data_IF_097584176392
#
_entry.id   IF_097584176392
#
_cell.length_a   1.000
_cell.length_b   1.000
_cell.length_c   1.000
_cell.angle_alpha   90.00
_cell.angle_beta   90.00
_cell.angle_gamma   90.00
#
_symmetry.space_group_name_H-M   'P 1'
#
loop_
_entity.id
_entity.type
_entity.pdbx_description
1 polymer ?
#
# COMPACT_ATOMS: atom_id res chain seq x y z
N UNK A 1 -5.17 -5.01 20.62
CA UNK A 1 -4.18 -3.90 20.74
C UNK A 1 -4.33 -3.22 19.79
N UNK A 2 -4.57 -1.74 19.75
CA UNK A 2 -4.05 -0.90 18.59
C UNK A 2 -2.42 -0.52 18.61
N UNK A 3 -2.13 -0.31 17.36
CA UNK A 3 -1.06 0.01 16.99
C UNK A 3 -0.89 1.72 16.67
N UNK A 4 -0.23 2.53 17.64
CA UNK A 4 -0.33 3.71 17.18
C UNK A 4 0.94 3.94 16.37
N UNK A 5 0.92 5.34 16.09
CA UNK A 5 2.16 5.94 15.14
C UNK A 5 3.22 5.77 16.03
N UNK A 6 3.60 5.88 17.46
CA UNK A 6 4.43 5.55 18.10
C UNK A 6 5.40 4.48 17.63
N UNK A 7 4.70 3.27 16.91
CA UNK A 7 5.12 1.61 16.86
C UNK A 7 6.29 2.38 16.05
N UNK A 8 6.22 2.92 15.01
CA UNK A 8 6.57 3.13 13.33
C UNK A 8 7.99 3.65 13.19
N UNK A 9 8.99 3.78 12.60
CA UNK A 9 9.93 4.42 12.13
C UNK A 9 9.72 5.84 11.57
N UNK A 10 10.38 6.45 11.91
CA UNK A 10 9.98 7.99 11.38
C UNK A 10 10.38 8.05 10.23
N UNK A 11 11.72 7.89 10.44
CA UNK A 11 12.40 7.80 8.76
C UNK A 11 11.35 7.03 7.67
N UNK A 12 11.02 5.99 7.67
CA UNK A 12 10.49 5.28 6.93
C UNK A 12 8.87 5.75 6.67
N UNK A 13 8.57 6.05 7.86
CA UNK A 13 6.71 6.84 7.50
C UNK A 13 6.56 7.61 6.95
N UNK A 14 8.02 8.75 7.16
CA UNK A 14 8.22 9.85 6.12
C UNK A 14 8.12 9.91 4.73
N UNK A 15 9.18 9.11 4.70
CA UNK A 15 9.55 8.51 3.25
C UNK A 15 8.16 7.80 2.75
N UNK A 16 7.00 7.06 3.41
CA UNK A 16 6.06 6.39 2.42
C UNK A 16 5.03 7.82 2.45
N UNK A 17 4.99 8.93 3.32
CA UNK A 17 3.78 9.94 3.28
C UNK A 17 4.67 10.66 2.22
N UNK A 18 5.81 11.06 2.05
CA UNK A 18 6.29 12.04 0.72
C UNK A 18 6.21 11.56 -0.74
N UNK A 19 6.07 9.81 -0.72
CA UNK A 19 5.80 9.77 -2.03
C UNK A 19 4.18 9.16 -2.46
N UNK A 20 3.67 9.25 -0.84
CA UNK A 20 2.07 9.51 -1.27
C UNK A 20 1.64 11.03 -1.53
N UNK A 21 1.92 11.57 -1.31
CA UNK A 21 1.57 13.16 -1.27
C UNK A 21 1.89 13.58 -3.21
N UNK A 22 3.43 12.99 -3.10
CA UNK A 22 3.39 13.27 -4.62
C UNK A 22 2.45 12.45 -5.73
N UNK A 23 2.63 11.43 -5.52
CA UNK A 23 1.67 10.49 -6.08
C UNK A 23 0.34 11.04 -6.38
N UNK A 24 -0.59 11.59 -5.26
CA UNK A 24 -1.89 12.03 -5.85
C UNK A 24 -2.17 13.31 -5.16
N UNK A 25 -1.10 14.02 -5.49
CA UNK A 25 -0.59 15.51 -5.29
C UNK A 25 -1.77 16.27 -3.87
N UNK A 26 -1.14 15.32 -2.83
CA UNK A 26 -1.99 15.77 -1.65
C UNK A 26 -1.16 16.09 -0.76
N UNK A 27 -1.37 17.17 0.25
CA UNK A 27 -0.21 17.70 1.10
C UNK A 27 0.11 16.80 2.23
N UNK A 28 1.21 16.59 2.61
CA UNK A 28 1.48 15.89 3.39
C UNK A 28 1.02 16.01 4.48
N UNK A 29 0.54 16.89 5.06
CA UNK A 29 -0.24 17.18 6.42
C UNK A 29 -1.53 16.45 6.57
N UNK A 30 -2.24 16.10 5.32
CA UNK A 30 -3.15 14.96 5.35
C UNK A 30 -3.05 14.05 5.20
N UNK A 31 -1.48 13.24 5.53
CA UNK A 31 -1.96 11.67 4.92
C UNK A 31 -1.02 11.43 6.30
N UNK A 32 -1.71 10.33 7.10
CA UNK A 32 -1.15 10.23 8.84
C UNK A 32 -1.13 8.65 8.46
N UNK A 33 -0.48 7.83 9.48
CA UNK A 33 -0.46 6.94 9.71
C UNK A 33 -1.64 5.78 9.30
N UNK A 34 -2.76 6.04 10.03
CA UNK A 34 -4.49 5.97 9.60
C UNK A 34 -4.91 6.33 8.42
N UNK A 35 -4.20 7.20 7.45
CA UNK A 35 -4.93 7.24 6.20
C UNK A 35 -5.18 6.13 5.31
N UNK A 36 -6.48 5.90 5.15
CA UNK A 36 -6.48 4.53 4.29
C UNK A 36 -6.10 4.82 2.75
N UNK A 37 -5.62 4.21 2.15
CA UNK A 37 -4.92 4.11 0.82
C UNK A 37 -6.30 4.35 -0.35
N UNK A 38 -7.20 4.08 -0.37
CA UNK A 38 -7.99 3.92 -1.39
C UNK A 38 -9.26 4.47 -0.49
N UNK A 39 -9.68 5.17 0.58
CA UNK A 39 -11.00 5.38 1.19
C UNK A 39 -10.35 7.14 0.87
N UNK A 40 -8.88 7.48 1.64
CA UNK A 40 -8.67 8.58 2.11
C UNK A 40 -7.97 9.65 0.92
N UNK A 41 -6.80 8.42 0.41
CA UNK A 41 -6.05 9.31 0.04
C UNK A 41 -6.13 9.16 -1.82
N UNK A 42 -7.14 7.71 -2.47
CA UNK A 42 -7.96 7.71 -3.49
C UNK A 42 -7.25 6.95 -4.10
N UNK A 43 -6.13 6.13 -3.68
CA UNK A 43 -5.31 5.22 -4.68
C UNK A 43 -6.17 4.61 -5.79
N UNK A 44 -5.96 4.49 -7.15
CA UNK A 44 -6.53 3.13 -7.50
C UNK A 44 -5.63 2.26 -8.20
N UNK A 45 -6.05 1.57 -9.43
CA UNK A 45 -5.17 0.42 -9.66
C UNK A 45 -3.50 0.68 -10.51
N UNK A 46 -3.71 2.02 -10.94
CA UNK A 46 -2.59 2.37 -11.88
C UNK A 46 -1.57 3.37 -10.51
N UNK A 47 -2.33 3.90 -10.02
CA UNK A 47 -1.68 4.61 -8.23
C UNK A 47 -1.05 3.05 -7.46
N UNK A 48 -1.66 1.87 -7.14
CA UNK A 48 -1.13 0.63 -6.82
C UNK A 48 0.25 0.14 -7.28
N UNK A 49 0.51 -0.15 -8.89
CA UNK A 49 1.19 -0.51 -9.61
C UNK A 49 2.20 0.54 -9.00
N UNK A 50 2.34 1.89 -9.19
CA UNK A 50 3.24 3.00 -8.65
C UNK A 50 3.85 2.17 -7.55
N UNK A 51 2.72 2.23 -6.77
CA UNK A 51 3.50 2.31 -5.05
C UNK A 51 4.03 1.06 -5.00
N UNK A 52 3.81 -0.21 -5.36
CA UNK A 52 4.51 -1.60 -5.17
C UNK A 52 5.86 -1.25 -6.45
N UNK A 53 5.95 -0.91 -7.34
CA UNK A 53 7.62 -0.60 -7.61
C UNK A 53 7.86 0.07 -6.84
N UNK A 54 7.35 1.15 -6.14
CA UNK A 54 8.37 2.19 -5.42
C UNK A 54 8.87 1.18 -4.04
N UNK A 55 7.97 0.55 -3.63
CA UNK A 55 8.33 -0.24 -2.32
C UNK A 55 9.50 -1.82 -2.95
N UNK A 56 9.18 -2.12 -3.75
CA UNK A 56 10.16 -3.00 -4.48
C UNK A 56 11.59 -2.32 -4.67
N UNK A 57 11.88 -1.09 -5.35
CA UNK A 57 12.82 -0.94 -6.24
C UNK A 57 13.49 0.17 -4.63
N UNK A 58 12.99 1.06 -3.72
CA UNK A 58 13.38 1.55 -2.67
C UNK A 58 13.64 0.45 -1.13
N UNK A 59 13.15 -0.76 -1.19
CA UNK A 59 12.95 -1.37 0.00
C UNK A 59 13.48 -2.62 -0.04
N UNK A 60 13.17 -3.13 -1.52
CA UNK A 60 13.74 -4.44 -1.80
C UNK A 60 12.68 -5.43 -0.96
N UNK A 61 11.56 -5.14 -0.83
CA UNK A 61 10.41 -5.80 -0.26
C UNK A 61 9.92 -7.15 -1.35
N UNK A 62 9.53 -8.05 -0.66
CA UNK A 62 8.79 -9.11 -1.31
C UNK A 62 7.21 -8.68 -1.54
N UNK A 63 7.02 -8.69 -2.48
CA UNK A 63 5.39 -8.19 -2.89
C UNK A 63 4.71 -9.67 -3.48
N UNK A 64 5.23 -10.58 -3.55
CA UNK A 64 4.56 -12.29 -3.88
C UNK A 64 3.49 -12.42 -3.11
N UNK A 65 3.12 -12.15 -2.04
CA UNK A 65 1.83 -12.50 -1.69
C UNK A 65 0.78 -11.14 -1.42
N UNK A 66 1.11 -10.18 -2.05
CA UNK A 66 -0.10 -9.19 -2.46
C UNK A 66 -1.08 -9.31 -3.39
N UNK A 67 -2.13 -9.18 -2.86
CA UNK A 67 -3.26 -9.74 -3.62
C UNK A 67 -4.19 -8.68 -4.43
N UNK A 68 -3.97 -7.93 -5.29
CA UNK A 68 -4.70 -6.81 -5.30
C UNK A 68 -6.09 -6.88 -5.38
N UNK A 69 -7.08 -8.07 -5.75
CA UNK A 69 -8.35 -7.89 -5.46
C UNK A 69 -8.64 -8.06 -4.18
N UNK A 70 -7.88 -8.66 -2.99
CA UNK A 70 -8.59 -8.34 -1.79
C UNK A 70 -8.76 -6.80 -1.21
N UNK A 71 -8.13 -5.88 -2.08
CA UNK A 71 -8.33 -4.46 -1.89
C UNK A 71 -8.58 -3.45 -2.53
N UNK A 72 -8.72 -3.87 -3.82
CA UNK A 72 -9.33 -3.23 -5.36
C UNK A 72 -10.08 -3.83 -5.92
N UNK A 73 -11.33 -3.07 -6.55
CA UNK A 73 -12.20 -3.73 -6.92
C UNK A 73 -12.25 -3.64 -8.77
N UNK A 74 -11.08 -2.54 -8.95
CA UNK A 74 -10.88 -1.96 -10.24
C UNK A 74 -9.96 -3.42 -11.33
N UNK A 75 -9.62 -3.28 -12.19
CA UNK A 75 -8.73 -4.31 -13.00
C UNK A 75 -7.39 -3.34 -13.09
N UNK A 76 -6.61 -4.49 -12.43
CA UNK A 76 -4.89 -3.48 -12.77
C UNK A 76 -4.97 -3.43 -14.10
N UNK A 77 -3.97 -2.46 -14.03
CA UNK A 77 -3.05 -1.94 -15.51
C UNK A 77 -1.60 -1.92 -15.13
N UNK A 78 -1.47 -3.43 -14.96
CA UNK A 78 -0.11 -3.67 -14.46
C UNK A 78 1.00 -3.25 -14.83
N UNK A 79 1.88 -2.85 -15.49
CA UNK A 79 3.02 -2.70 -16.45
C UNK A 79 4.07 -4.16 -16.10
N UNK A 80 5.13 -4.03 -16.20
CA UNK A 80 5.79 -5.61 -15.97
C UNK A 80 5.58 -5.72 -14.51
N UNK A 81 6.14 -5.49 -13.04
CA UNK A 81 6.25 -5.77 -11.99
C UNK A 81 5.14 -6.39 -11.34
N UNK A 82 3.86 -6.09 -11.15
CA UNK A 82 2.67 -6.57 -10.63
C UNK A 82 2.08 -7.28 -11.55
N UNK A 83 2.47 -7.76 -12.72
CA UNK A 83 1.41 -8.05 -13.53
C UNK A 83 1.65 -9.92 -13.65
N UNK A 84 2.69 -10.68 -13.18
CA UNK A 84 2.45 -11.84 -12.61
C UNK A 84 1.80 -11.78 -10.90
N UNK A 85 1.54 -10.88 -10.61
CA UNK A 85 1.15 -11.58 -8.92
C UNK A 85 -0.26 -11.21 -9.44
N UNK A 86 -0.85 -10.90 -10.37
CA UNK A 86 -2.70 -10.89 -10.51
C UNK A 86 -3.07 -12.50 -10.17
N UNK A 87 -3.74 -12.17 -8.94
CA UNK A 87 -3.91 -13.20 -8.42
C UNK A 87 -5.08 -14.30 -9.54
N UNK A 88 -5.92 -15.17 -9.85
CA UNK A 88 -6.45 -15.88 -10.56
C UNK A 88 -7.96 -15.98 -10.58
N UNK A 89 -7.87 -16.04 -9.08
CA UNK A 89 -9.81 -15.18 -8.23
C UNK A 89 -10.22 -13.76 -8.41
N UNK A 90 -10.96 -13.83 -8.48
CA UNK A 90 -11.51 -12.47 -8.12
C UNK A 90 -12.07 -12.14 -6.94
N UNK A 91 -12.00 -10.83 -5.85
CA UNK A 91 -12.39 -11.24 -5.02
C UNK A 91 -13.59 -10.82 -4.84
N UNK A 92 -14.18 -10.99 -4.21
CA UNK A 92 -15.52 -11.31 -4.15
C UNK A 92 -16.08 -9.81 -3.19
N UNK A 93 -16.22 -9.98 -1.76
CA UNK A 93 -17.46 -9.56 -1.31
C UNK A 93 -16.80 -8.17 -0.73
N UNK A 94 -16.48 -8.24 0.36
CA UNK A 94 -15.35 -7.16 1.26
C UNK A 94 -14.02 -6.86 0.65
N UNK A 95 -13.36 -5.77 0.55
CA UNK A 95 -12.40 -5.22 0.53
C UNK A 95 -11.98 -5.14 1.56
N UNK A 96 -10.61 -5.06 2.14
CA UNK A 96 -9.76 -4.90 3.19
C UNK A 96 -9.31 -3.66 2.45
N UNK A 97 -9.46 -2.83 3.94
CA UNK A 97 -8.45 -1.83 4.07
C UNK A 97 -6.88 -1.86 4.18
N UNK A 98 -5.90 -0.92 3.43
CA UNK A 98 -4.56 -0.63 3.77
C UNK A 98 -4.42 0.58 4.07
N UNK A 99 -3.52 0.71 5.26
CA UNK A 99 -3.66 2.10 5.55
C UNK A 99 -1.94 2.35 5.33
N UNK A 100 -1.28 3.70 5.70
CA UNK A 100 0.26 3.95 5.26
C UNK A 100 0.85 3.34 6.62
N UNK A 101 0.18 2.73 7.78
CA UNK A 101 0.81 2.15 8.68
C UNK A 101 0.93 0.67 8.39
N UNK A 102 0.29 0.28 7.68
CA UNK A 102 0.11 -1.06 7.20
C UNK A 102 1.19 -1.11 6.16
N UNK A 103 1.55 0.04 4.95
CA UNK A 103 2.43 -0.02 4.65
C UNK A 103 4.24 -0.19 4.92
N UNK A 104 4.26 1.14 6.09
CA UNK A 104 5.16 0.79 6.99
C UNK A 104 5.68 -0.49 7.25
N UNK A 105 4.41 -1.02 7.62
CA UNK A 105 4.98 -2.63 8.58
C UNK A 105 5.57 -3.35 7.63
N UNK A 106 4.75 -3.30 6.41
CA UNK A 106 5.38 -4.40 5.44
C UNK A 106 7.07 -3.74 4.79
N UNK A 107 7.49 -2.53 5.39
CA UNK A 107 8.35 -2.14 4.47
C UNK A 107 9.38 -2.59 5.80
N UNK A 108 9.09 -2.56 6.89
CA UNK A 108 9.70 -3.12 7.97
C UNK A 108 9.85 -4.74 7.87
N UNK A 109 9.13 -5.51 7.61
CA UNK A 109 8.83 -7.13 7.84
C UNK A 109 9.42 -7.37 6.14
N UNK A 110 10.29 -6.63 5.54
CA UNK A 110 10.47 -7.12 4.01
C UNK A 110 10.02 -7.74 3.40
N UNK A 111 8.81 -7.98 3.63
CA UNK A 111 7.44 -8.56 2.72
C UNK A 111 6.45 -7.99 3.03
N UNK A 112 5.03 -8.05 1.96
CA UNK A 112 3.69 -7.51 2.40
C UNK A 112 3.22 -8.42 3.39
N UNK A 113 2.75 -7.41 4.29
CA UNK A 113 1.84 -8.34 5.48
C UNK A 113 0.52 -7.83 5.06
N UNK A 114 -0.28 -8.84 4.72
CA UNK A 114 -1.96 -8.44 5.29
C UNK A 114 -2.17 -7.91 6.34
N UNK A 115 -2.99 -6.85 5.96
CA UNK A 115 -3.57 -5.94 7.15
C UNK A 115 -4.63 -6.96 7.71
N UNK A 116 -4.53 -6.68 8.93
CA UNK A 116 -5.75 -7.39 10.04
C UNK A 116 -6.63 -6.67 10.00
N UNK A 117 -8.10 -7.43 9.87
CA UNK A 117 -9.24 -7.08 9.82
C UNK A 117 -9.92 -7.34 8.91
#
# INVERSE_FOLDING_TARGET
>A
MLRDSRDLPDDILKQVIKFLSELQAEPVERINPSSRLREDIGLDGDDVDELLSYLVKEFCIDISSFDFYRYFKEEPHFGNLTQWLIPQHKANKRLKTITVADVVRSIQAKRWIDPVG
#
